data_IF_558986064215
#
_entry.id   IF_558986064215
#
_cell.length_a   1.000
_cell.length_b   1.000
_cell.length_c   1.000
_cell.angle_alpha   90.00
_cell.angle_beta   90.00
_cell.angle_gamma   90.00
#
_symmetry.space_group_name_H-M   'P 1'
#
loop_
_entity.id
_entity.type
_entity.pdbx_description
1 polymer ?
#
# COMPACT_ATOMS: atom_id res chain seq x y z
N UNK A 1 10.01 -6.17 -19.30
CA UNK A 1 9.47 -6.42 -18.19
C UNK A 1 7.76 -6.22 -18.29
N UNK A 2 6.67 -6.66 -17.78
CA UNK A 2 5.13 -6.16 -18.35
C UNK A 2 5.31 -4.69 -16.83
N UNK A 3 4.43 -3.61 -17.22
CA UNK A 3 4.05 -2.36 -16.39
C UNK A 3 3.15 -2.68 -15.37
N UNK A 4 2.47 -3.58 -15.52
CA UNK A 4 1.80 -4.47 -14.08
C UNK A 4 2.61 -5.37 -13.46
N UNK A 5 3.84 -5.99 -13.76
CA UNK A 5 5.01 -6.73 -13.05
C UNK A 5 5.85 -5.11 -11.86
N UNK A 6 5.61 -4.33 -12.63
CA UNK A 6 6.60 -3.13 -12.19
C UNK A 6 5.78 -2.45 -11.29
N UNK A 7 4.52 -2.31 -11.36
CA UNK A 7 3.87 -1.75 -10.14
C UNK A 7 3.87 -2.97 -9.55
N UNK A 8 3.49 -3.50 -9.34
CA UNK A 8 3.65 -4.70 -8.60
C UNK A 8 4.77 -4.96 -7.14
N UNK A 9 6.03 -4.29 -8.04
CA UNK A 9 7.61 -4.96 -7.46
C UNK A 9 7.56 -3.51 -6.75
N UNK A 10 6.71 -2.35 -7.48
CA UNK A 10 7.03 -1.13 -6.46
C UNK A 10 6.22 -0.91 -5.54
N UNK A 11 5.31 -1.20 -5.41
CA UNK A 11 4.40 -1.63 -4.43
C UNK A 11 4.94 -2.55 -3.07
N UNK A 12 5.48 -3.85 -3.53
CA UNK A 12 6.17 -4.41 -2.60
C UNK A 12 7.50 -3.32 -2.08
N UNK A 13 8.08 -2.89 -2.74
CA UNK A 13 9.07 -2.42 -2.17
C UNK A 13 8.68 -1.12 -1.55
N UNK A 14 7.89 0.03 -2.21
CA UNK A 14 7.14 0.76 -1.01
C UNK A 14 6.90 0.21 0.07
N UNK A 15 5.78 -0.81 0.60
CA UNK A 15 5.78 -1.36 1.74
C UNK A 15 6.99 -2.04 2.48
N UNK A 16 7.65 -2.89 1.87
CA UNK A 16 8.97 -3.18 2.53
C UNK A 16 9.56 -1.86 3.26
N UNK A 17 9.81 -0.43 2.54
CA UNK A 17 10.35 0.58 2.73
C UNK A 17 10.05 1.05 3.82
N UNK A 18 8.46 1.03 3.84
CA UNK A 18 7.78 1.49 5.25
C UNK A 18 8.08 1.05 6.45
N UNK A 19 7.63 -0.50 6.23
CA UNK A 19 8.24 -1.72 7.19
C UNK A 19 9.81 -1.13 7.96
N UNK A 20 10.97 -0.90 7.27
CA UNK A 20 11.83 -1.31 7.40
C UNK A 20 12.31 0.65 8.23
N UNK A 21 11.50 1.69 7.74
CA UNK A 21 11.18 3.00 8.75
C UNK A 21 10.35 2.53 10.07
N UNK A 22 9.78 1.94 10.37
CA UNK A 22 8.73 1.59 11.18
C UNK A 22 9.83 0.67 12.28
N UNK A 23 10.97 -0.17 11.76
CA UNK A 23 11.85 -0.93 12.37
C UNK A 23 12.68 -0.48 12.90
N UNK A 24 13.37 0.24 11.84
CA UNK A 24 14.64 1.48 12.29
C UNK A 24 14.14 2.52 13.47
N UNK A 25 13.67 2.90 13.58
CA UNK A 25 12.71 3.71 14.74
C UNK A 25 12.49 3.09 16.08
N UNK A 26 11.91 1.86 16.25
CA UNK A 26 11.83 1.07 16.83
C UNK A 26 13.12 0.48 17.66
N UNK A 27 14.25 0.15 17.02
CA UNK A 27 15.42 -0.06 16.73
C UNK A 27 16.27 0.64 17.23
N UNK A 28 16.38 2.15 16.78
CA UNK A 28 17.09 2.77 17.22
C UNK A 28 16.41 3.50 18.95
N UNK A 29 15.38 3.70 19.41
CA UNK A 29 14.70 3.61 20.60
C UNK A 29 15.05 2.88 21.57
N UNK A 30 15.26 1.83 21.53
CA UNK A 30 15.83 0.43 22.25
C UNK A 30 17.34 0.19 22.25
N UNK A 31 17.90 0.67 21.54
CA UNK A 31 19.38 0.98 21.61
C UNK A 31 20.06 2.03 22.51
N UNK A 32 19.24 3.16 22.18
CA UNK A 32 19.71 3.87 23.18
C UNK A 32 18.41 4.15 24.66
N UNK A 33 18.29 3.20 24.50
CA UNK A 33 17.74 2.81 26.50
C UNK A 33 16.56 3.67 26.87
N UNK A 34 15.68 4.82 25.13
CA UNK A 34 14.59 4.93 25.90
C UNK A 34 13.54 4.44 25.60
N UNK A 35 13.35 2.77 25.04
CA UNK A 35 12.27 1.88 25.39
C UNK A 35 12.56 0.69 25.24
N UNK A 36 12.26 0.36 25.95
CA UNK A 36 12.02 -1.66 26.20
C UNK A 36 11.40 -2.10 24.73
N UNK A 37 11.56 -3.44 24.83
CA UNK A 37 11.25 -3.92 23.52
C UNK A 37 10.36 -3.81 23.55
N UNK A 38 9.45 -4.57 24.66
CA UNK A 38 7.79 -4.86 25.05
C UNK A 38 7.37 -3.34 25.09
N UNK A 39 7.63 -2.26 24.73
CA UNK A 39 6.74 -1.20 25.04
C UNK A 39 6.57 -0.78 23.49
N UNK A 40 6.28 -1.32 22.57
CA UNK A 40 5.96 -1.53 21.49
C UNK A 40 4.37 -2.45 20.70
N UNK A 41 3.39 -1.82 21.75
CA UNK A 41 2.12 -2.60 21.99
C UNK A 41 1.78 -2.72 20.24
N UNK A 42 1.03 -3.68 19.82
CA UNK A 42 0.34 -3.75 18.26
C UNK A 42 -1.29 -3.46 18.75
N UNK A 43 -1.12 -2.52 17.51
CA UNK A 43 -2.96 -1.98 17.61
C UNK A 43 -2.97 -0.97 18.81
N UNK A 44 -2.01 -0.59 19.88
CA UNK A 44 -2.09 0.82 20.76
C UNK A 44 -1.54 1.80 20.14
N UNK A 45 -2.01 2.98 20.43
CA UNK A 45 -1.59 4.28 19.78
C UNK A 45 -0.24 4.52 20.76
N UNK A 46 1.07 4.78 20.12
CA UNK A 46 1.96 4.65 21.15
C UNK A 46 3.34 5.94 20.15
N UNK A 47 4.30 5.84 21.16
CA UNK A 47 5.30 6.67 20.51
C UNK A 47 5.09 8.60 19.79
N UNK A 48 5.68 8.99 19.22
CA UNK A 48 5.00 9.84 18.01
C UNK A 48 4.01 10.39 17.25
N UNK A 49 3.82 10.98 17.31
CA UNK A 49 2.26 11.12 16.13
C UNK A 49 2.62 10.74 14.78
N UNK A 50 4.17 11.24 14.44
CA UNK A 50 4.61 10.91 13.13
C UNK A 50 4.69 9.59 13.04
N UNK A 51 5.28 8.63 13.76
CA UNK A 51 5.70 7.49 13.82
C UNK A 51 4.15 6.39 14.15
N UNK A 52 3.40 7.09 15.01
CA UNK A 52 1.94 6.09 15.05
C UNK A 52 1.42 6.17 13.35
N UNK A 53 1.37 7.66 12.45
CA UNK A 53 1.22 8.17 11.19
C UNK A 53 1.93 6.65 10.29
N UNK A 54 3.45 6.42 10.81
CA UNK A 54 3.89 5.96 10.14
C UNK A 54 3.63 4.40 10.12
N UNK A 55 3.56 3.99 11.35
CA UNK A 55 2.84 2.62 11.27
C UNK A 55 1.69 2.29 10.90
N UNK A 56 0.77 3.11 10.78
CA UNK A 56 -0.49 2.74 10.58
C UNK A 56 -0.05 2.98 8.66
N UNK A 57 0.66 3.51 8.14
CA UNK A 57 0.54 3.46 6.73
C UNK A 57 0.68 2.79 5.94
N UNK A 58 2.37 1.98 6.72
CA UNK A 58 2.93 0.61 6.48
C UNK A 58 1.39 -0.50 7.01
N UNK A 59 0.74 -0.51 7.86
CA UNK A 59 -0.26 -1.87 7.71
C UNK A 59 -1.40 -1.45 6.64
N UNK A 60 -1.42 -0.44 6.30
CA UNK A 60 -2.39 -0.03 5.41
C UNK A 60 -1.69 -0.13 3.92
N UNK A 61 -0.25 -0.33 3.75
CA UNK A 61 0.12 -1.04 2.63
C UNK A 61 0.26 -2.44 2.96
N UNK A 62 0.37 -2.98 4.03
CA UNK A 62 -0.07 -4.43 4.01
C UNK A 62 -1.05 -5.08 3.78
N UNK A 63 -2.24 -4.15 4.44
CA UNK A 63 -4.06 -4.53 4.13
C UNK A 63 -3.97 -4.58 2.48
N UNK A 64 -3.51 -3.76 1.83
CA UNK A 64 -3.86 -3.45 -0.04
C UNK A 64 -3.15 -4.60 -0.89
N UNK A 65 -1.70 -4.86 -0.27
CA UNK A 65 -0.77 -5.35 -1.04
C UNK A 65 -1.46 -6.93 -1.52
N UNK A 66 -2.28 -8.03 -0.46
CA UNK A 66 -2.90 -9.30 -1.26
C UNK A 66 -3.53 -8.77 -2.28
N UNK A 67 -5.08 -7.79 -2.06
CA UNK A 67 -5.69 -7.90 -3.24
C UNK A 67 -4.82 -7.50 -4.46
N UNK A 68 -3.90 -6.43 -4.57
CA UNK A 68 -3.14 -6.19 -5.90
C UNK A 68 -2.58 -7.18 -6.05
N UNK A 69 -1.49 -8.08 -5.30
CA UNK A 69 -0.81 -9.30 -6.00
C UNK A 69 -1.56 -10.35 -6.56
N UNK A 70 -2.64 -10.51 -6.33
CA UNK A 70 -3.64 -11.61 -6.47
C UNK A 70 -4.40 -11.08 -7.70
N UNK A 71 -4.76 -9.99 -8.07
CA UNK A 71 -5.07 -9.13 -9.21
C UNK A 71 -4.08 -9.23 -10.34
N UNK A 72 -2.83 -9.07 -10.18
CA UNK A 72 -1.60 -8.79 -11.35
C UNK A 72 -1.19 -10.70 -11.63
N UNK A 73 -1.25 -11.52 -10.64
CA UNK A 73 -0.64 -12.68 -10.78
C UNK A 73 -1.96 -13.77 -11.47
N UNK A 74 -3.02 -13.03 -11.03
CA UNK A 74 -4.52 -13.69 -11.89
C UNK A 74 -4.38 -13.12 -13.30
N UNK A 75 -4.17 -12.08 -13.76
CA UNK A 75 -4.36 -11.56 -15.10
C UNK A 75 -2.90 -11.90 -15.88
N UNK A 76 -1.45 -12.31 -14.70
CA UNK A 76 -0.58 -12.62 -16.01
C UNK A 76 -1.08 -14.35 -16.21
N UNK A 77 -1.04 -14.95 -15.23
CA UNK A 77 -1.61 -16.49 -15.45
C UNK A 77 -2.56 -17.03 -16.81
N UNK A 78 -3.61 -15.61 -16.42
CA UNK A 78 -5.04 -15.80 -17.90
C UNK A 78 -4.52 -15.14 -19.10
N UNK A 79 -3.38 -14.32 -19.33
CA UNK A 79 -3.06 -13.61 -20.58
C UNK A 79 -3.64 -12.21 -20.68
N UNK A 80 -4.06 -11.90 -19.51
CA UNK A 80 -4.66 -10.52 -19.46
C UNK A 80 -3.94 -9.52 -18.79
N UNK A 81 -3.34 -8.81 -19.80
CA UNK A 81 -1.97 -8.19 -19.07
C UNK A 81 -2.37 -7.00 -20.84
N UNK A 82 -3.55 -6.76 -21.21
CA UNK A 82 -3.80 -5.36 -22.05
C UNK A 82 -3.25 -4.08 -21.57
N UNK A 83 -3.49 -2.78 -22.58
CA UNK A 83 -2.77 -1.63 -22.26
C UNK A 83 -3.51 -1.04 -20.80
N UNK A 84 -4.83 -1.21 -20.89
CA UNK A 84 -5.46 -0.50 -19.80
C UNK A 84 -5.58 -1.36 -18.78
N UNK A 85 -5.41 -2.93 -18.39
CA UNK A 85 -4.79 -3.48 -17.14
C UNK A 85 -3.66 -2.95 -17.00
N UNK A 86 -2.46 -2.74 -17.58
CA UNK A 86 -1.22 -1.80 -17.40
C UNK A 86 -1.37 -0.83 -16.82
N UNK A 87 -2.35 0.57 -17.35
CA UNK A 87 -2.57 1.62 -17.21
C UNK A 87 -3.13 1.48 -15.36
N UNK A 88 -4.15 0.71 -15.14
CA UNK A 88 -4.61 0.63 -13.75
C UNK A 88 -3.92 -0.09 -12.89
N UNK A 89 -3.17 -0.88 -13.33
CA UNK A 89 -1.90 -1.10 -12.14
C UNK A 89 -0.67 -0.50 -11.74
N UNK A 90 -0.42 1.00 -12.64
CA UNK A 90 0.08 2.16 -12.55
C UNK A 90 -0.46 3.03 -11.59
N UNK A 91 -1.45 3.30 -11.81
CA UNK A 91 -2.35 4.57 -11.06
C UNK A 91 -3.01 3.26 -9.58
N UNK A 92 -2.78 2.51 -9.25
CA UNK A 92 -2.75 1.71 -8.06
C UNK A 92 -1.63 1.68 -7.27
N UNK A 93 -0.91 2.22 -8.25
CA UNK A 93 0.89 2.21 -7.44
C UNK A 93 1.05 3.56 -7.32
N UNK A 94 0.73 4.35 -7.91
CA UNK A 94 0.47 6.01 -7.73
C UNK A 94 0.17 6.35 -6.75
N UNK A 95 -1.17 6.59 -6.97
CA UNK A 95 -2.46 6.20 -5.61
C UNK A 95 -2.19 6.22 -4.37
N UNK A 96 -1.75 4.67 -4.17
CA UNK A 96 -0.82 4.23 -2.69
C UNK A 96 0.56 4.59 -2.83
N UNK A 97 0.92 5.60 -3.08
CA UNK A 97 2.18 6.41 -2.89
C UNK A 97 2.06 7.80 -2.28
N UNK A 98 1.07 8.01 -3.09
CA UNK A 98 0.29 9.22 -3.16
C UNK A 98 -0.34 9.57 -1.56
N UNK A 99 -1.44 8.63 -1.65
CA UNK A 99 -2.15 8.43 -0.25
C UNK A 99 -1.03 8.35 1.12
N UNK A 100 -0.21 7.25 1.08
CA UNK A 100 1.11 7.24 2.15
C UNK A 100 1.62 8.38 2.44
N UNK A 101 1.86 9.18 1.76
CA UNK A 101 2.57 10.72 1.50
C UNK A 101 1.39 12.01 2.37
N UNK A 102 0.52 11.82 1.87
CA UNK A 102 -0.33 12.29 1.93
C UNK A 102 -1.00 11.54 3.78
N UNK A 103 -1.24 10.66 4.27
CA UNK A 103 -1.08 10.45 5.43
C UNK A 103 -0.04 10.59 6.47
N UNK A 104 1.05 10.10 6.04
CA UNK A 104 2.12 11.01 7.12
C UNK A 104 2.75 12.61 6.92
N UNK A 105 2.49 13.02 6.25
CA UNK A 105 2.55 14.74 6.07
C UNK A 105 1.65 15.07 7.65
N UNK A 106 -0.01 15.02 7.73
CA UNK A 106 -0.57 15.40 8.76
C UNK A 106 -2.03 14.67 8.85
N UNK A 107 -2.31 15.16 10.45
CA UNK A 107 -3.88 14.35 10.73
C UNK A 107 -5.12 15.52 10.51
N UNK A 108 -4.14 16.04 9.55
CA UNK A 108 -5.59 17.28 9.83
C UNK A 108 -6.65 16.61 8.64
N UNK A 109 -7.66 17.39 8.86
CA UNK A 109 -9.08 16.98 7.82
C UNK A 109 -8.47 16.57 6.00
N UNK A 110 -8.02 17.88 5.72
CA UNK A 110 -7.72 18.06 4.57
C UNK A 110 -6.91 16.75 4.02
N UNK A 111 -5.79 16.68 4.63
CA UNK A 111 -4.38 15.37 4.72
C UNK A 111 -5.38 13.77 4.83
N UNK A 112 -6.55 14.19 5.85
CA UNK A 112 -7.03 12.65 5.92
C UNK A 112 -8.19 12.37 4.58
N UNK A 113 -8.33 13.68 3.92
CA UNK A 113 -9.46 13.29 2.83
C UNK A 113 -8.95 12.85 1.62
N UNK A 114 -7.46 14.06 1.51
CA UNK A 114 -6.62 13.36 0.45
C UNK A 114 -5.87 11.64 0.23
N UNK A 115 -5.65 11.25 1.41
CA UNK A 115 -5.67 9.68 1.74
C UNK A 115 -6.66 9.09 1.92
N UNK A 116 -8.01 9.73 1.67
CA UNK A 116 -8.95 8.84 1.52
C UNK A 116 -9.18 8.86 -0.05
N UNK A 117 -9.63 9.68 -0.77
CA UNK A 117 -9.22 9.69 -2.30
C UNK A 117 -8.52 8.37 -2.79
N UNK A 118 -7.10 8.67 -2.80
CA UNK A 118 -6.13 8.33 -3.16
C UNK A 118 -6.35 6.50 -2.41
N UNK A 119 -7.38 5.68 -1.40
CA UNK A 119 -8.06 4.83 -1.16
C UNK A 119 -8.82 4.77 -1.90
N UNK A 120 -9.77 5.39 -2.93
CA UNK A 120 -11.04 5.22 -3.57
C UNK A 120 -10.54 4.79 -4.55
N UNK A 121 -9.73 5.88 -5.07
CA UNK A 121 -8.66 5.17 -6.64
C UNK A 121 -8.00 3.82 -6.60
N UNK A 122 -7.79 3.43 -5.36
CA UNK A 122 -7.42 2.18 -5.43
C UNK A 122 -8.09 1.06 -5.64
N UNK A 123 -9.02 1.15 -4.67
CA UNK A 123 -9.94 0.23 -4.59
C UNK A 123 -11.05 0.54 -5.98
N UNK A 124 -11.36 1.62 -6.58
CA UNK A 124 -12.19 1.30 -7.99
C UNK A 124 -11.22 0.63 -8.80
N UNK A 125 -10.10 0.66 -8.93
CA UNK A 125 -9.09 0.10 -10.21
C UNK A 125 -9.10 -1.37 -9.57
N UNK A 126 -9.05 -1.55 -8.73
CA UNK A 126 -9.16 -3.51 -7.72
C UNK A 126 -10.05 -4.11 -8.49
N UNK A 127 -11.53 -3.11 -8.08
CA UNK A 127 -12.85 -3.33 -8.73
C UNK A 127 -12.67 -3.86 -10.13
N UNK A 128 -12.30 -2.83 -11.00
CA UNK A 128 -11.63 -2.68 -12.54
C UNK A 128 -10.85 -3.68 -12.87
N UNK A 129 -10.24 -3.99 -12.55
CA UNK A 129 -8.75 -5.51 -13.09
C UNK A 129 -9.80 -6.60 -12.94
N UNK A 130 -10.64 -6.80 -11.14
CA UNK A 130 -11.42 -8.01 -11.26
C UNK A 130 -12.26 -8.15 -12.26
N UNK A 131 -13.42 -6.68 -12.84
CA UNK A 131 -14.12 -7.31 -14.14
C UNK A 131 -13.43 -7.18 -14.79
N UNK A 132 -12.11 -6.79 -15.43
CA UNK A 132 -11.47 -6.34 -16.33
C UNK A 132 -11.24 -8.29 -16.69
N UNK A 133 -10.72 -9.00 -15.58
CA UNK A 133 -10.32 -10.32 -15.92
C UNK A 133 -11.51 -11.15 -16.04
N UNK A 134 -12.61 -11.45 -15.18
CA UNK A 134 -13.82 -12.11 -15.53
C UNK A 134 -14.20 -11.75 -16.91
N UNK A 135 -14.29 -10.10 -17.73
CA UNK A 135 -14.59 -10.40 -18.93
C UNK A 135 -14.11 -10.71 -19.92
N UNK A 136 -12.43 -10.69 -19.62
CA UNK A 136 -11.40 -11.01 -20.72
C UNK A 136 -11.40 -12.49 -20.75
N UNK A 137 -12.02 -13.32 -20.22
CA UNK A 137 -11.48 -14.94 -19.00
C UNK A 137 -12.96 -15.72 -20.00
N UNK A 138 -14.19 -14.51 -19.56
CA UNK A 138 -15.39 -15.09 -20.39
C UNK A 138 -16.15 -15.91 -19.42
N UNK A 139 -15.85 -15.78 -18.28
CA UNK A 139 -16.33 -15.95 -16.75
C UNK A 139 -18.05 -15.48 -16.81
N UNK A 140 -18.02 -13.61 -16.97
CA UNK A 140 -18.97 -13.31 -17.50
C UNK A 140 -19.25 -12.71 -18.65
#
# INVERSE_FOLDING_TARGET
MNPAIIALLGFIFWTLFLGLCVVSVRSFKVLTGSNKSNEFPAGIKHGSEFYWRLNRAHINCIENLPIFGILVLIGVFAGVLDHRFELATQIILGARIFQTLAHLSSGSVFAVNARFTGFMIQYGCFLYLLWHILHSTQII
#
